data_IF_001321737864
#
_entry.id   IF_001321737864
#
_cell.length_a   1.000
_cell.length_b   1.000
_cell.length_c   1.000
_cell.angle_alpha   90.00
_cell.angle_beta   90.00
_cell.angle_gamma   90.00
#
_symmetry.space_group_name_H-M   'P 1'
#
loop_
_entity.id
_entity.type
_entity.pdbx_description
1 polymer ?
#
# COMPACT_ATOMS: atom_id res chain seq x y z
N UNK A 1 20.49 60.33 42.41
CA UNK A 1 19.92 58.86 42.64
C UNK A 1 20.26 58.41 40.93
N UNK A 2 21.15 57.71 40.75
CA UNK A 2 20.62 57.08 39.11
C UNK A 2 20.70 55.14 39.39
N UNK A 3 19.52 55.31 39.06
CA UNK A 3 19.47 53.70 38.70
C UNK A 3 19.84 52.56 38.36
N UNK A 4 20.61 52.26 38.16
CA UNK A 4 21.09 50.96 37.19
C UNK A 4 20.18 49.99 36.71
N UNK A 5 19.68 50.09 36.13
CA UNK A 5 18.80 48.82 35.60
C UNK A 5 19.45 47.80 35.15
N UNK A 6 19.99 46.64 35.60
CA UNK A 6 20.22 45.68 34.87
C UNK A 6 19.54 44.76 34.65
N UNK A 7 19.47 44.65 32.93
CA UNK A 7 18.61 43.63 32.59
C UNK A 7 18.82 42.43 32.56
N UNK A 8 18.76 41.40 33.47
CA UNK A 8 18.98 40.18 33.20
C UNK A 8 18.24 39.51 31.75
N UNK A 9 19.14 38.96 31.13
CA UNK A 9 18.61 38.15 29.76
C UNK A 9 18.76 36.48 29.95
N UNK A 10 17.82 36.20 30.41
CA UNK A 10 17.36 35.07 30.49
C UNK A 10 17.48 34.31 29.05
N UNK A 11 18.15 33.56 28.59
CA UNK A 11 18.73 32.66 27.16
C UNK A 11 17.90 31.76 28.12
N UNK A 12 16.72 31.66 28.19
CA UNK A 12 15.52 30.10 27.69
C UNK A 12 16.30 29.41 26.67
N UNK A 13 17.55 28.35 26.90
CA UNK A 13 17.38 27.28 26.28
C UNK A 13 16.08 26.66 25.66
N UNK A 14 15.66 27.16 24.28
CA UNK A 14 14.03 26.72 23.65
C UNK A 14 15.02 24.86 23.17
N UNK A 15 14.49 24.11 24.18
CA UNK A 15 14.89 22.77 23.71
C UNK A 15 13.66 22.61 22.37
N UNK A 16 13.94 22.36 21.13
CA UNK A 16 13.27 22.53 20.35
C UNK A 16 13.24 20.97 20.29
N UNK A 17 12.20 20.38 20.35
CA UNK A 17 11.94 18.57 20.44
C UNK A 17 12.02 18.71 18.90
N UNK A 18 12.72 17.93 18.21
CA UNK A 18 13.25 17.50 16.83
C UNK A 18 11.97 16.56 16.72
N UNK A 19 11.03 17.22 15.65
CA UNK A 19 9.97 15.93 15.16
C UNK A 19 10.37 15.24 14.15
N UNK A 20 9.81 13.73 14.33
CA UNK A 20 10.31 12.78 13.73
C UNK A 20 8.99 12.00 13.22
N UNK A 21 8.89 11.70 11.89
CA UNK A 21 8.27 10.73 11.03
C UNK A 21 8.77 9.00 11.14
N UNK A 22 7.67 8.58 11.31
CA UNK A 22 7.69 7.26 11.74
C UNK A 22 8.40 6.62 9.62
N UNK A 23 9.00 5.81 10.16
CA UNK A 23 9.02 5.09 8.78
C UNK A 23 9.04 3.33 9.46
N UNK A 24 8.02 2.23 9.29
CA UNK A 24 8.35 1.27 9.86
C UNK A 24 9.04 0.20 8.98
N UNK A 25 9.14 0.60 7.57
CA UNK A 25 9.69 -0.65 6.82
C UNK A 25 11.45 -0.07 6.46
N UNK A 26 12.12 -1.20 7.22
CA UNK A 26 13.69 -0.89 7.29
C UNK A 26 14.05 -0.25 5.87
N UNK A 27 13.74 -1.09 4.61
CA UNK A 27 14.17 -1.23 3.15
C UNK A 27 13.71 0.56 2.80
N UNK A 28 12.49 0.90 3.10
CA UNK A 28 12.13 2.40 3.15
C UNK A 28 13.20 3.13 3.56
N UNK A 29 13.29 3.25 4.92
CA UNK A 29 14.08 4.22 5.55
C UNK A 29 15.86 3.87 4.90
N UNK A 30 16.29 2.48 4.90
CA UNK A 30 17.35 2.50 4.16
C UNK A 30 17.67 3.17 2.60
N UNK A 31 16.37 3.32 2.17
CA UNK A 31 16.33 3.86 0.56
C UNK A 31 16.04 5.18 0.87
N UNK A 32 15.59 5.98 2.02
CA UNK A 32 16.14 7.53 2.16
C UNK A 32 17.10 8.04 2.27
N UNK A 33 17.92 7.08 3.28
CA UNK A 33 19.47 6.99 3.48
C UNK A 33 20.31 7.39 2.29
N UNK A 34 20.25 5.93 1.37
CA UNK A 34 20.64 6.10 -0.23
C UNK A 34 20.94 7.40 -0.87
N UNK A 35 19.00 7.92 -0.83
CA UNK A 35 18.51 8.94 -1.69
C UNK A 35 19.20 10.66 -0.68
N UNK A 36 20.03 10.18 0.62
CA UNK A 36 20.75 11.43 1.37
C UNK A 36 19.35 12.49 1.64
N UNK A 37 18.64 11.87 1.86
CA UNK A 37 16.69 12.45 2.44
C UNK A 37 17.29 12.65 4.53
N UNK A 38 17.67 10.82 4.70
CA UNK A 38 17.94 10.79 6.20
C UNK A 38 19.08 11.20 6.17
N UNK A 39 19.66 12.38 7.28
CA UNK A 39 20.37 13.14 7.67
C UNK A 39 21.47 12.31 8.50
N UNK A 40 20.90 11.35 9.31
CA UNK A 40 21.29 10.92 10.32
C UNK A 40 21.92 9.66 9.90
N UNK A 41 21.67 9.08 9.18
CA UNK A 41 22.34 7.90 7.99
C UNK A 41 22.35 6.44 9.19
N UNK A 42 21.20 6.21 9.58
CA UNK A 42 20.81 5.14 10.67
C UNK A 42 19.21 4.90 10.81
N UNK A 43 19.36 3.53 9.96
CA UNK A 43 18.30 2.46 10.17
C UNK A 43 17.96 2.88 11.59
N UNK A 44 16.40 3.50 12.01
CA UNK A 44 16.14 3.26 13.65
C UNK A 44 14.76 3.56 13.67
N UNK A 45 14.01 3.53 12.13
CA UNK A 45 12.74 4.13 12.03
C UNK A 45 11.97 4.67 12.15
N UNK A 46 12.72 6.02 11.77
CA UNK A 46 12.54 7.12 12.27
C UNK A 46 12.95 8.25 11.05
N UNK A 47 12.64 9.14 9.98
CA UNK A 47 13.59 10.20 9.34
C UNK A 47 12.80 11.28 10.44
N UNK A 48 13.87 12.58 10.59
CA UNK A 48 13.40 13.83 11.19
C UNK A 48 12.25 14.79 10.07
N UNK A 49 11.20 15.29 10.71
CA UNK A 49 10.66 15.70 9.58
C UNK A 49 11.04 16.80 8.95
N UNK A 50 12.35 17.88 9.36
CA UNK A 50 12.90 18.73 8.38
C UNK A 50 13.59 18.00 6.87
N UNK A 51 13.87 16.69 7.42
CA UNK A 51 14.82 16.14 6.21
C UNK A 51 13.96 15.61 4.89
N UNK A 52 12.22 15.87 5.53
CA UNK A 52 11.52 15.49 4.49
C UNK A 52 10.59 16.89 4.23
N UNK A 53 10.14 17.83 4.75
CA UNK A 53 9.34 18.80 4.44
C UNK A 53 10.07 19.54 3.70
N UNK A 54 10.92 19.72 2.32
CA UNK A 54 11.09 20.06 0.84
C UNK A 54 11.12 18.87 0.03
N UNK A 55 10.83 17.98 0.81
CA UNK A 55 11.18 16.89 -0.64
C UNK A 55 10.23 16.84 -1.48
N UNK A 56 10.72 17.15 -2.93
CA UNK A 56 8.95 17.11 -3.51
C UNK A 56 9.22 16.54 -4.80
N UNK A 57 10.50 15.94 -4.44
CA UNK A 57 10.29 14.16 -5.48
C UNK A 57 10.71 13.02 -5.08
N UNK A 58 10.15 12.04 -4.74
CA UNK A 58 10.31 10.79 -4.38
C UNK A 58 10.90 9.47 -4.83
N UNK A 59 11.98 8.83 -5.69
CA UNK A 59 11.75 7.80 -6.47
C UNK A 59 12.37 6.37 -5.95
N UNK A 60 11.35 5.64 -5.14
CA UNK A 60 11.80 4.42 -5.06
C UNK A 60 11.80 3.26 -5.98
N UNK A 61 11.77 3.46 -7.12
CA UNK A 61 11.68 2.34 -8.39
C UNK A 61 13.11 1.74 -8.26
N UNK A 62 14.36 2.90 -7.67
CA UNK A 62 15.04 2.24 -8.10
C UNK A 62 16.22 2.00 -6.98
N UNK A 63 15.49 1.80 -6.04
CA UNK A 63 16.00 0.94 -4.76
C UNK A 63 16.66 -0.09 -4.78
N UNK A 64 18.05 -0.53 -3.99
CA UNK A 64 18.74 -1.84 -4.02
C UNK A 64 18.06 -2.62 -2.78
N UNK A 65 17.13 -1.93 -2.37
CA UNK A 65 16.67 -2.59 -1.08
C UNK A 65 15.38 -2.96 -1.11
N UNK A 66 14.95 -3.98 -1.62
CA UNK A 66 13.66 -4.47 -1.96
C UNK A 66 13.37 -5.88 -1.10
N UNK A 67 11.92 -6.12 -0.95
CA UNK A 67 11.17 -5.05 -1.27
C UNK A 67 10.71 -3.98 -0.07
N UNK A 68 10.33 -2.76 -1.04
CA UNK A 68 9.85 -1.90 0.34
C UNK A 68 8.13 -2.19 0.10
N UNK A 69 7.49 -2.90 1.64
CA UNK A 69 6.20 -3.29 1.54
C UNK A 69 5.83 -2.45 2.17
N UNK A 70 5.93 -1.23 3.16
CA UNK A 70 5.18 -0.65 3.77
C UNK A 70 5.70 0.87 3.76
N UNK A 71 4.67 1.87 3.20
CA UNK A 71 5.22 3.38 2.88
C UNK A 71 4.26 3.98 3.43
N UNK A 72 3.63 3.69 5.03
CA UNK A 72 2.93 4.53 5.99
C UNK A 72 3.64 5.85 6.00
N UNK A 73 4.76 5.55 6.18
CA UNK A 73 5.00 7.66 6.92
C UNK A 73 5.24 8.56 5.75
N UNK A 74 4.86 8.05 4.09
CA UNK A 74 5.04 8.63 3.38
C UNK A 74 3.76 9.70 3.18
N UNK A 75 2.83 9.79 3.93
CA UNK A 75 1.77 10.56 4.69
C UNK A 75 2.17 12.42 5.15
N UNK A 76 3.42 12.05 5.61
CA UNK A 76 4.20 13.20 6.41
C UNK A 76 5.89 13.78 4.80
N UNK A 77 5.38 13.43 3.99
CA UNK A 77 5.67 13.94 2.68
C UNK A 77 5.03 15.74 2.56
N UNK A 78 4.85 16.01 2.94
CA UNK A 78 3.30 17.18 2.55
C UNK A 78 3.98 18.57 1.57
N UNK A 79 5.39 18.20 0.95
CA UNK A 79 5.69 19.09 -0.26
C UNK A 79 5.90 18.38 -1.65
N UNK A 80 5.40 17.25 -1.44
CA UNK A 80 5.62 15.30 -2.13
C UNK A 80 5.04 16.01 -3.45
N UNK A 81 4.97 16.45 -4.81
CA UNK A 81 4.30 16.56 -5.87
C UNK A 81 5.00 15.55 -6.91
N UNK A 82 6.00 14.15 -6.74
CA UNK A 82 6.12 13.64 -7.44
C UNK A 82 6.73 12.25 -7.13
N UNK A 83 5.37 11.12 -6.85
CA UNK A 83 5.91 9.81 -5.97
C UNK A 83 5.97 8.50 -7.55
N UNK A 84 7.18 8.12 -7.31
CA UNK A 84 7.09 6.80 -8.12
C UNK A 84 7.68 5.15 -7.14
N UNK A 85 6.87 4.82 -6.65
CA UNK A 85 7.13 3.44 -5.93
C UNK A 85 6.75 2.48 -6.95
N UNK A 86 6.99 2.34 -8.47
CA UNK A 86 7.45 1.13 -9.24
C UNK A 86 7.91 0.32 -8.56
N UNK A 87 7.44 -0.90 -9.24
CA UNK A 87 8.15 -2.53 -8.77
C UNK A 87 9.28 -2.10 -7.43
N UNK A 88 8.75 -1.61 -6.34
CA UNK A 88 9.27 -1.54 -4.95
C UNK A 88 8.60 -3.17 -3.95
N UNK A 89 7.77 -3.41 -4.86
CA UNK A 89 7.32 -5.15 -4.10
C UNK A 89 6.25 -4.55 -3.00
N UNK A 90 5.49 -3.16 -2.75
CA UNK A 90 4.51 -2.86 -2.02
C UNK A 90 3.58 -3.64 -2.23
N UNK A 91 3.20 -4.14 -0.61
CA UNK A 91 2.19 -4.95 -0.36
C UNK A 91 1.25 -4.71 1.16
N UNK A 92 0.66 -3.93 0.94
CA UNK A 92 0.38 -3.26 2.46
C UNK A 92 -0.81 -4.43 3.05
N UNK A 93 0.07 -5.01 3.89
CA UNK A 93 -1.08 -6.12 4.43
C UNK A 93 -1.11 -6.38 5.82
N UNK A 94 -0.68 -4.75 6.25
CA UNK A 94 -1.38 -5.03 7.56
C UNK A 94 -2.62 -5.24 8.24
N UNK A 95 -3.70 -5.53 7.39
CA UNK A 95 -4.73 -6.32 8.27
C UNK A 95 -5.56 -7.37 7.48
N UNK A 96 -6.13 -8.44 8.27
CA UNK A 96 -7.11 -9.82 7.48
C UNK A 96 -7.92 -8.74 7.78
N UNK A 97 -8.42 -9.62 6.26
CA UNK A 97 -10.37 -8.94 5.34
C UNK A 97 -10.24 -7.57 4.99
N UNK A 98 -8.79 -6.74 4.92
CA UNK A 98 -9.27 -5.74 4.11
C UNK A 98 -8.10 -5.60 3.26
N UNK A 99 -8.82 -5.90 1.73
CA UNK A 99 -7.57 -5.55 0.45
C UNK A 99 -6.48 -4.49 0.35
N UNK A 100 -5.56 -4.81 0.47
CA UNK A 100 -4.19 -4.15 0.10
C UNK A 100 -4.74 -2.55 -0.53
N UNK A 101 -4.49 -1.66 0.34
CA UNK A 101 -4.74 -0.11 0.04
C UNK A 101 -3.84 0.82 -0.04
N UNK A 102 -3.66 2.20 -0.89
CA UNK A 102 -3.12 3.11 -0.37
C UNK A 102 -3.95 4.20 -0.40
N UNK A 103 -3.56 4.92 1.03
CA UNK A 103 -4.50 6.35 0.92
C UNK A 103 -3.02 7.22 0.98
N UNK A 104 -3.13 8.32 0.20
CA UNK A 104 -2.16 9.52 -0.63
C UNK A 104 -3.22 10.60 -0.11
N UNK A 105 -4.27 10.89 0.25
CA UNK A 105 -5.13 12.10 0.83
C UNK A 105 -4.39 12.81 1.39
N UNK A 106 -3.57 12.79 2.43
CA UNK A 106 -2.69 13.67 3.24
C UNK A 106 -1.57 14.46 1.80
N UNK A 107 -1.08 13.83 1.11
CA UNK A 107 -0.34 14.56 -0.21
C UNK A 107 -0.82 15.52 -1.16
N UNK A 108 -1.57 16.71 -0.71
CA UNK A 108 -2.13 17.71 -1.17
C UNK A 108 -1.01 18.50 -2.69
N UNK A 109 -0.04 18.00 -1.91
CA UNK A 109 0.81 18.95 -3.47
C UNK A 109 1.33 17.88 -4.40
N UNK A 110 0.53 16.51 -4.62
CA UNK A 110 0.75 15.30 -5.68
C UNK A 110 0.38 15.87 -7.17
N UNK A 111 1.20 15.76 -7.73
CA UNK A 111 1.32 16.01 -9.11
C UNK A 111 0.87 14.42 -10.12
N UNK A 112 1.97 14.06 -9.76
CA UNK A 112 2.13 12.55 -10.14
C UNK A 112 2.50 11.16 -9.31
N UNK A 113 2.06 10.14 -10.22
CA UNK A 113 1.62 8.99 -9.16
C UNK A 113 2.41 7.92 -10.08
N UNK A 114 3.63 7.29 -9.91
CA UNK A 114 3.95 6.32 -10.75
C UNK A 114 3.86 4.56 -9.85
N UNK A 115 2.90 3.79 -10.04
CA UNK A 115 3.35 2.78 -9.38
C UNK A 115 3.32 1.15 -10.05
N UNK A 116 3.33 1.00 -11.00
CA UNK A 116 3.72 -0.03 -12.20
C UNK A 116 4.66 -0.99 -11.48
N UNK A 117 4.48 -2.63 -11.94
CA UNK A 117 4.70 -3.09 -11.69
C UNK A 117 6.07 -3.43 -12.54
N UNK A 118 6.92 -4.24 -12.08
CA UNK A 118 8.46 -4.54 -12.63
C UNK A 118 8.53 -6.27 -12.93
N UNK A 119 8.59 -6.16 -13.63
CA UNK A 119 8.93 -8.12 -13.59
C UNK A 119 8.33 -9.01 -12.80
N UNK A 120 9.29 -10.16 -12.53
CA UNK A 120 8.56 -11.18 -11.95
C UNK A 120 8.69 -11.18 -10.25
N UNK A 121 9.79 -10.29 -9.60
CA UNK A 121 10.13 -10.58 -8.39
C UNK A 121 9.87 -9.61 -7.46
N UNK A 122 8.93 -8.63 -7.58
CA UNK A 122 9.07 -7.25 -6.54
C UNK A 122 7.63 -6.19 -7.68
N UNK A 123 6.30 -7.13 -7.47
CA UNK A 123 5.50 -6.40 -8.08
C UNK A 123 4.31 -5.86 -6.67
N UNK A 124 4.06 -4.56 -7.33
CA UNK A 124 3.14 -4.29 -6.28
C UNK A 124 1.68 -4.87 -6.57
N UNK A 125 1.00 -5.05 -5.13
CA UNK A 125 0.09 -5.81 -4.91
C UNK A 125 -0.74 -4.27 -4.22
N UNK A 126 -1.79 -3.44 -5.56
CA UNK A 126 -2.73 -2.22 -4.60
C UNK A 126 -3.93 -2.67 -5.33
N UNK A 127 -5.13 -2.94 -4.56
CA UNK A 127 -6.22 -2.83 -4.83
C UNK A 127 -6.94 -1.96 -4.96
N UNK A 128 -6.96 -0.91 -3.90
CA UNK A 128 -7.59 0.49 -3.62
C UNK A 128 -6.32 1.51 -3.50
N UNK A 129 -6.90 2.44 -4.26
CA UNK A 129 -5.90 3.73 -3.75
C UNK A 129 -7.07 5.06 -3.63
N UNK A 130 -6.79 5.67 -2.58
CA UNK A 130 -6.77 6.49 -2.10
C UNK A 130 -6.40 8.27 -2.72
N UNK A 131 -7.48 9.13 -3.51
CA UNK A 131 -6.75 10.25 -3.95
C UNK A 131 -7.41 11.36 -3.63
N UNK A 132 -8.45 11.34 -2.81
CA UNK A 132 -9.39 11.89 -2.63
C UNK A 132 -8.92 13.61 -2.07
N UNK A 133 -7.95 13.68 -1.40
CA UNK A 133 -7.44 15.32 -1.43
C UNK A 133 -6.15 15.83 -2.44
N UNK A 134 -5.59 14.88 -3.73
CA UNK A 134 -4.49 15.29 -4.38
C UNK A 134 -5.55 16.61 -5.58
N UNK A 135 -5.49 17.72 -5.58
CA UNK A 135 -6.18 18.68 -6.34
C UNK A 135 -5.10 18.81 -7.54
N UNK A 136 -3.76 18.90 -7.20
CA UNK A 136 -2.76 18.93 -8.75
C UNK A 136 -2.93 17.90 -9.12
N UNK A 137 -3.20 16.79 -9.24
CA UNK A 137 -2.91 15.89 -10.10
C UNK A 137 -2.87 15.90 -11.00
N UNK A 138 -1.69 15.31 -12.45
CA UNK A 138 -1.51 15.19 -13.80
C UNK A 138 -1.38 13.87 -14.03
N UNK A 139 -0.39 13.23 -13.52
CA UNK A 139 -0.06 11.82 -13.61
C UNK A 139 -0.67 10.86 -13.17
N UNK A 140 -1.24 9.69 -13.33
CA UNK A 140 -1.32 8.29 -12.85
C UNK A 140 -1.13 7.44 -13.43
N UNK A 141 0.19 6.74 -13.39
CA UNK A 141 0.67 5.64 -14.19
C UNK A 141 0.74 4.14 -13.53
N UNK A 142 0.12 3.16 -14.19
CA UNK A 142 0.00 2.20 -13.04
C UNK A 142 -0.01 0.67 -14.38
N UNK A 143 1.07 0.53 -14.85
CA UNK A 143 1.61 -0.65 -15.99
C UNK A 143 1.67 -1.77 -14.99
N UNK A 144 0.71 -3.29 -15.22
CA UNK A 144 1.01 -4.13 -14.94
C UNK A 144 0.38 -4.52 -13.45
N UNK A 145 -0.47 -3.79 -13.19
CA UNK A 145 -0.91 -3.83 -11.47
C UNK A 145 -1.90 -4.73 -11.30
N UNK A 146 -2.22 -5.87 -11.73
CA UNK A 146 -3.31 -7.33 -12.23
C UNK A 146 -4.41 -7.16 -10.80
N UNK A 147 -3.98 -6.24 -9.89
CA UNK A 147 -4.78 -6.39 -8.18
C UNK A 147 -5.66 -4.61 -8.36
N UNK A 148 -5.18 -3.84 -9.22
CA UNK A 148 -6.29 -2.21 -9.01
C UNK A 148 -7.46 -2.41 -9.56
N UNK A 149 -8.34 -2.19 -8.39
CA UNK A 149 -9.64 -2.54 -8.67
C UNK A 149 -10.21 -1.12 -8.44
N UNK A 150 -9.92 -0.41 -7.60
CA UNK A 150 -10.54 0.98 -7.09
C UNK A 150 -9.53 2.18 -6.88
N UNK A 151 -10.08 3.72 -7.62
CA UNK A 151 -9.24 4.38 -7.08
C UNK A 151 -10.60 5.41 -6.84
N UNK A 152 -10.13 6.40 -5.74
CA UNK A 152 -11.37 7.50 -5.08
C UNK A 152 -10.27 8.80 -5.62
N UNK A 153 -11.36 9.09 -6.40
CA UNK A 153 -10.69 10.95 -6.70
C UNK A 153 -11.81 11.47 -6.37
N UNK A 154 -13.27 11.43 -5.61
CA UNK A 154 -14.16 12.04 -5.20
C UNK A 154 -13.47 13.47 -4.48
N UNK A 155 -14.22 14.51 -4.74
CA UNK A 155 -13.51 15.40 -4.11
C UNK A 155 -12.34 16.31 -4.60
N UNK A 156 -11.58 15.66 -5.35
CA UNK A 156 -9.87 15.89 -6.13
C UNK A 156 -10.11 16.45 -7.34
N UNK A 157 -11.33 15.41 -8.15
CA UNK A 157 -11.24 15.40 -9.62
C UNK A 157 -12.26 16.80 -9.77
N UNK A 158 -12.59 17.72 -9.11
CA UNK A 158 -13.49 18.85 -9.31
C UNK A 158 -12.39 20.00 -10.23
N UNK A 159 -11.07 19.82 -9.82
CA UNK A 159 -9.97 20.75 -10.25
C UNK A 159 -9.07 20.06 -11.28
N UNK A 160 -9.36 19.04 -11.36
CA UNK A 160 -7.97 17.80 -12.21
C UNK A 160 -8.41 18.11 -13.57
N UNK A 161 -7.58 18.60 -14.23
CA UNK A 161 -7.76 19.34 -15.37
C UNK A 161 -5.79 18.30 -16.68
N UNK A 162 -6.48 18.30 -17.45
CA UNK A 162 -5.50 17.15 -18.06
C UNK A 162 -4.53 15.85 -17.83
N UNK A 163 -5.90 15.77 -16.57
CA UNK A 163 -4.98 14.45 -16.07
C UNK A 163 -5.26 12.93 -16.77
N UNK A 164 -3.73 12.46 -17.04
CA UNK A 164 -3.33 11.26 -17.56
C UNK A 164 -3.45 10.26 -16.75
N UNK A 165 -4.24 9.36 -17.22
CA UNK A 165 -4.17 7.39 -16.33
C UNK A 165 -3.78 6.76 -17.50
N UNK A 166 -2.79 5.91 -17.21
CA UNK A 166 -2.85 4.93 -17.79
C UNK A 166 -2.42 3.42 -17.11
N UNK A 167 -3.67 2.52 -17.15
CA UNK A 167 -4.02 1.44 -16.32
C UNK A 167 -4.03 0.15 -17.29
N UNK A 168 -2.50 0.03 -18.17
CA UNK A 168 -2.00 -1.44 -19.14
C UNK A 168 -1.65 -2.91 -17.78
N UNK A 169 -2.65 -3.58 -18.38
CA UNK A 169 -2.25 -4.52 -17.40
C UNK A 169 -2.87 -6.23 -18.08
N UNK A 170 -3.06 -7.35 -17.85
CA UNK A 170 -3.67 -8.39 -18.15
C UNK A 170 -5.03 -8.21 -16.84
N UNK A 171 -6.21 -8.26 -17.13
CA UNK A 171 -7.43 -8.41 -16.71
C UNK A 171 -7.77 -7.06 -15.37
N UNK A 172 -8.36 -5.85 -15.77
CA UNK A 172 -8.73 -4.78 -14.57
C UNK A 172 -9.86 -4.31 -15.37
N UNK A 173 -11.11 -4.89 -14.16
CA UNK A 173 -12.12 -4.17 -13.89
C UNK A 173 -11.96 -3.20 -12.58
N UNK A 174 -11.72 -1.78 -13.49
CA UNK A 174 -11.22 -0.92 -12.92
C UNK A 174 -12.66 0.19 -12.68
N UNK A 175 -12.83 0.70 -10.82
CA UNK A 175 -13.43 1.53 -10.52
C UNK A 175 -13.15 2.53 -10.25
N UNK A 176 -13.80 4.07 -10.83
CA UNK A 176 -12.96 5.08 -10.36
C UNK A 176 -14.17 5.95 -9.45
N UNK A 177 -14.21 6.28 -8.54
CA UNK A 177 -15.26 7.07 -8.05
C UNK A 177 -14.71 8.67 -8.00
N UNK A 178 -15.39 9.43 -8.54
CA UNK A 178 -15.81 10.47 -8.54
C UNK A 178 -16.88 11.83 -8.79
N UNK A 179 -16.46 12.97 -8.19
CA UNK A 179 -18.03 13.98 -7.74
C UNK A 179 -19.07 13.89 -8.39
N UNK A 180 -18.99 13.92 -9.96
CA UNK A 180 -20.53 13.31 -10.34
C UNK A 180 -19.65 12.42 -12.07
N UNK A 181 -20.11 11.37 -11.24
CA UNK A 181 -20.11 9.99 -12.27
C UNK A 181 -20.71 10.29 -13.66
N UNK A 182 -21.22 10.73 -13.87
CA UNK A 182 -22.39 10.78 -14.98
C UNK A 182 -21.66 11.91 -15.83
N UNK A 183 -20.81 13.14 -15.24
CA UNK A 183 -20.24 14.02 -16.38
C UNK A 183 -18.67 13.48 -17.11
N UNK A 184 -18.31 12.69 -16.15
CA UNK A 184 -17.32 11.58 -16.51
C UNK A 184 -17.35 10.54 -17.08
N UNK A 185 -18.37 9.45 -17.24
CA UNK A 185 -18.50 8.34 -18.11
C UNK A 185 -19.31 9.14 -19.92
N UNK A 186 -19.70 10.67 -19.04
CA UNK A 186 -19.61 11.60 -20.73
C UNK A 186 -18.30 12.31 -21.28
N UNK A 187 -17.08 12.33 -20.83
CA UNK A 187 -16.32 13.25 -21.27
C UNK A 187 -17.03 14.59 -21.25
N UNK A 188 -17.56 15.20 -20.37
CA UNK A 188 -18.33 16.86 -19.65
C UNK A 188 -17.06 16.76 -18.62
N UNK A 189 -17.47 18.83 -18.74
CA UNK A 189 -16.80 19.66 -17.50
C UNK A 189 -15.29 19.38 -17.93
N UNK A 190 -14.89 19.13 -16.70
CA UNK A 190 -13.52 18.75 -16.14
C UNK A 190 -12.93 17.87 -17.17
N UNK A 191 -13.59 16.70 -16.87
CA UNK A 191 -13.15 15.19 -17.49
C UNK A 191 -13.25 15.22 -18.92
N UNK A 192 -14.02 16.03 -19.66
CA UNK A 192 -13.29 16.23 -20.82
C UNK A 192 -11.86 16.64 -21.56
N UNK A 193 -11.12 16.59 -20.29
CA UNK A 193 -10.12 16.47 -20.99
C UNK A 193 -8.95 15.68 -20.07
N UNK A 194 -9.43 14.97 -19.42
CA UNK A 194 -8.48 13.79 -19.14
C UNK A 194 -8.62 12.39 -20.28
N UNK A 195 -7.11 11.87 -19.93
CA UNK A 195 -6.56 11.08 -21.14
C UNK A 195 -6.86 9.61 -20.01
N UNK A 196 -7.48 8.77 -20.13
CA UNK A 196 -7.51 7.42 -19.50
C UNK A 196 -6.96 6.11 -20.93
N UNK A 197 -5.81 5.61 -20.68
CA UNK A 197 -5.89 4.57 -21.41
C UNK A 197 -5.76 2.82 -20.53
N UNK A 198 -6.59 2.01 -21.07
CA UNK A 198 -6.70 0.83 -20.66
C UNK A 198 -7.06 -0.16 -21.44
N UNK A 199 -6.82 -1.70 -20.92
CA UNK A 199 -6.92 -2.70 -21.98
C UNK A 199 -8.20 -2.87 -21.73
N UNK A 200 -8.69 -2.44 -23.04
CA UNK A 200 -10.55 -2.66 -23.57
C UNK A 200 -10.87 -4.06 -23.89
N UNK A 201 -9.90 -4.77 -24.04
CA UNK A 201 -10.18 -6.29 -24.91
C UNK A 201 -9.99 -7.43 -23.28
N UNK A 202 -9.67 -6.42 -22.67
CA UNK A 202 -9.40 -7.79 -20.99
C UNK A 202 -10.12 -6.92 -19.73
N UNK A 203 -10.42 -5.89 -19.95
CA UNK A 203 -11.09 -5.21 -18.41
C UNK A 203 -12.00 -4.24 -18.65
N UNK A 204 -12.88 -3.60 -18.11
CA UNK A 204 -13.44 -2.67 -17.99
C UNK A 204 -13.61 -1.63 -17.16
N UNK A 205 -13.30 0.14 -17.59
CA UNK A 205 -13.01 1.04 -16.89
C UNK A 205 -14.95 1.70 -16.45
N UNK A 206 -15.05 2.21 -15.09
CA UNK A 206 -16.47 2.56 -15.15
C UNK A 206 -16.27 3.58 -14.20
N UNK A 207 -17.00 4.64 -14.09
CA UNK A 207 -16.90 5.55 -13.13
C UNK A 207 -18.38 5.79 -12.44
N UNK A 208 -18.28 5.60 -11.16
CA UNK A 208 -19.86 5.73 -10.31
C UNK A 208 -19.13 5.75 -8.73
N UNK A 209 -20.75 6.83 -8.27
CA UNK A 209 -20.52 6.97 -7.07
C UNK A 209 -20.67 5.32 -6.11
N UNK A 210 -20.63 4.60 -6.60
CA UNK A 210 -20.97 3.17 -5.88
C UNK A 210 -19.72 2.48 -6.08
N UNK A 211 -18.90 2.93 -6.60
CA UNK A 211 -17.83 1.84 -6.56
C UNK A 211 -17.40 1.03 -5.48
N UNK A 212 -17.81 1.84 -3.60
CA UNK A 212 -17.32 0.47 -2.34
C UNK A 212 -18.64 -0.18 -2.30
N UNK A 213 -20.41 0.03 -3.73
CA UNK A 213 -21.16 -0.81 -2.94
C UNK A 213 -21.40 -2.17 -3.50
N UNK A 214 -20.45 -2.80 -3.92
CA UNK A 214 -19.99 -3.62 -4.28
C UNK A 214 -18.76 -4.68 -2.95
N UNK A 215 -19.10 -3.72 -2.21
CA UNK A 215 -18.27 -4.33 -0.77
C UNK A 215 -19.16 -4.51 0.49
N UNK A 216 -20.79 -4.29 0.40
CA UNK A 216 -21.53 -4.77 1.69
C UNK A 216 -21.50 -6.48 0.84
N UNK A 217 -20.74 -6.95 0.87
CA UNK A 217 -20.90 -8.48 1.30
C UNK A 217 -21.32 -8.39 2.81
N UNK A 218 -22.61 -8.78 3.10
CA UNK A 218 -23.20 -9.16 4.00
C UNK A 218 -21.97 -10.18 4.88
N UNK A 219 -21.19 -9.71 6.11
CA UNK A 219 -20.65 -10.57 6.91
C UNK A 219 -20.60 -11.51 7.16
N UNK A 220 -20.40 -12.74 6.70
CA UNK A 220 -20.41 -13.79 6.70
C UNK A 220 -18.95 -14.08 6.83
N UNK A 221 -18.65 -13.92 8.16
CA UNK A 221 -16.95 -14.22 8.51
C UNK A 221 -16.60 -15.77 8.29
N UNK A 222 -16.10 -16.27 7.45
CA UNK A 222 -15.64 -17.64 7.75
C UNK A 222 -14.58 -17.49 8.47
N UNK A 223 -15.02 -18.39 9.21
CA UNK A 223 -13.59 -18.62 10.59
C UNK A 223 -13.14 -19.93 10.13
N UNK A 224 -12.06 -19.39 10.07
CA UNK A 224 -10.54 -20.80 9.78
C UNK A 224 -9.67 -20.30 11.60
N UNK A 225 -9.50 -21.95 11.92
CA UNK A 225 -8.78 -21.57 12.70
C UNK A 225 -7.93 -22.63 12.88
N UNK A 226 -6.33 -22.48 13.00
CA UNK A 226 -5.71 -23.45 13.08
C UNK A 226 -4.80 -24.37 14.24
N UNK A 227 -5.27 -25.38 14.69
CA UNK A 227 -4.87 -25.82 15.99
C UNK A 227 -4.06 -27.31 15.99
N UNK A 228 -2.83 -27.56 16.93
CA UNK A 228 -2.23 -26.87 17.50
C UNK A 228 -1.46 -25.70 17.08
N UNK A 229 -1.05 -24.52 17.35
CA UNK A 229 -0.66 -23.22 17.28
C UNK A 229 -0.05 -22.63 18.24
N UNK A 230 1.22 -23.02 18.65
CA UNK A 230 2.76 -23.75 17.99
C UNK A 230 2.10 -25.35 17.86
N UNK A 231 2.70 -25.74 16.65
CA UNK A 231 2.47 -26.98 16.59
C UNK A 231 4.35 -27.51 16.30
N UNK A 232 4.22 -28.40 16.71
CA UNK A 232 5.02 -29.39 16.70
C UNK A 232 5.48 -30.52 15.79
N UNK A 233 4.54 -31.31 15.22
CA UNK A 233 4.56 -32.30 13.87
C UNK A 233 3.68 -32.41 13.18
N UNK A 234 2.39 -31.83 13.80
CA UNK A 234 1.17 -31.78 12.72
C UNK A 234 0.42 -30.41 13.31
N UNK A 235 -0.67 -30.23 12.35
CA UNK A 235 -1.78 -28.65 12.70
C UNK A 235 -2.85 -29.81 12.50
N UNK A 236 -3.73 -29.31 12.36
CA UNK A 236 -4.91 -29.30 12.04
C UNK A 236 -5.48 -27.76 11.49
N UNK A 237 -6.94 -27.65 10.89
CA UNK A 237 -7.41 -26.30 10.33
C UNK A 237 -9.46 -26.48 10.44
N UNK A 238 -9.31 -25.85 11.07
CA UNK A 238 -11.09 -25.54 11.36
C UNK A 238 -11.75 -25.08 10.56
N UNK A 239 -12.56 -25.13 9.34
CA UNK A 239 -13.22 -24.38 8.48
C UNK A 239 -14.69 -24.90 8.25
N UNK A 240 -15.34 -23.66 8.24
CA UNK A 240 -16.60 -23.53 7.72
C UNK A 240 -17.38 -24.36 6.29
N UNK A 241 -16.18 -23.98 5.48
CA UNK A 241 -16.16 -24.40 4.29
C UNK A 241 -15.20 -25.35 3.55
N UNK A 242 -15.27 -25.68 2.35
CA UNK A 242 -14.64 -26.81 1.62
C UNK A 242 -13.36 -26.08 1.30
N UNK A 243 -12.05 -26.27 1.57
CA UNK A 243 -10.87 -25.30 1.02
C UNK A 243 -10.29 -26.63 -0.13
N UNK A 244 -10.09 -25.71 -1.32
CA UNK A 244 -9.65 -25.86 -2.77
C UNK A 244 -8.25 -26.30 -2.75
N UNK A 245 -7.46 -25.11 -1.74
CA UNK A 245 -6.05 -25.73 -2.21
C UNK A 245 -5.79 -25.10 -0.72
N UNK A 246 -4.35 -26.08 -0.19
CA UNK A 246 -3.61 -24.98 0.94
C UNK A 246 -2.10 -25.31 0.74
N UNK A 247 -1.78 -24.43 1.27
CA UNK A 247 -0.34 -24.14 0.92
C UNK A 247 0.60 -23.70 1.50
N UNK A 248 1.59 -23.83 1.86
CA UNK A 248 2.61 -23.61 3.16
C UNK A 248 3.64 -22.68 2.52
N UNK A 249 4.16 -21.78 3.38
CA UNK A 249 5.14 -20.71 2.61
C UNK A 249 5.94 -20.26 3.89
N UNK A 250 7.89 -20.16 3.77
CA UNK A 250 8.56 -20.29 4.66
C UNK A 250 8.50 -18.27 4.98
N UNK A 251 9.05 -17.87 5.56
CA UNK A 251 9.23 -16.17 5.78
C UNK A 251 9.72 -15.70 4.31
N UNK A 252 10.35 -16.16 3.35
CA UNK A 252 11.32 -15.55 2.34
C UNK A 252 9.90 -15.92 1.32
N UNK A 253 9.11 -16.13 1.40
CA UNK A 253 7.65 -16.33 0.35
C UNK A 253 7.80 -17.88 -0.19
N UNK A 254 8.95 -18.51 -0.17
CA UNK A 254 9.33 -19.86 -0.99
C UNK A 254 8.07 -21.00 -0.75
N UNK A 255 6.83 -21.58 -1.49
CA UNK A 255 6.54 -22.64 -1.58
C UNK A 255 7.02 -24.05 -0.50
N UNK A 256 6.88 -24.04 0.42
CA UNK A 256 7.44 -25.20 0.85
C UNK A 256 6.49 -26.53 0.60
N UNK A 257 5.15 -26.73 0.65
CA UNK A 257 4.33 -27.63 0.70
C UNK A 257 2.77 -27.04 0.47
N UNK A 258 2.17 -27.99 -0.69
CA UNK A 258 0.49 -27.64 -0.86
C UNK A 258 0.14 -29.55 -0.45
N UNK A 259 -1.20 -28.95 -0.09
CA UNK A 259 -2.17 -29.94 0.89
C UNK A 259 -3.01 -29.98 0.11
N UNK A 260 -3.22 -31.21 0.25
CA UNK A 260 -5.08 -31.52 -0.35
C UNK A 260 -5.89 -31.37 1.01
N UNK A 261 -7.23 -31.27 0.76
CA UNK A 261 -8.24 -30.72 1.91
C UNK A 261 -8.18 -32.37 3.20
N UNK A 262 -7.70 -32.88 3.90
CA UNK A 262 -7.28 -33.52 4.92
C UNK A 262 -7.67 -33.08 6.66
N UNK A 263 -7.91 -34.18 7.13
CA UNK A 263 -8.08 -33.50 9.31
C UNK A 263 -6.79 -33.21 9.30
N UNK A 264 -5.62 -33.79 9.01
CA UNK A 264 -4.44 -33.55 9.89
C UNK A 264 -3.12 -33.30 8.73
N UNK A 265 -2.46 -32.13 8.92
CA UNK A 265 -1.43 -32.07 8.09
C UNK A 265 -0.17 -31.72 8.89
N UNK A 266 0.68 -32.64 8.40
CA UNK A 266 2.02 -33.02 8.81
C UNK A 266 3.09 -32.20 8.37
N UNK A 267 3.80 -31.53 9.22
CA UNK A 267 4.65 -30.72 9.08
C UNK A 267 6.16 -31.01 10.29
N UNK A 268 6.22 -32.26 10.24
CA UNK A 268 7.44 -33.03 11.40
C UNK A 268 9.33 -33.34 10.54
N UNK A 269 9.15 -32.37 9.74
CA UNK A 269 10.37 -32.49 8.39
C UNK A 269 10.94 -30.60 8.38
N UNK A 270 9.93 -30.28 9.04
CA UNK A 270 9.87 -28.93 8.52
C UNK A 270 11.05 -27.88 9.88
N UNK A 271 12.12 -27.60 10.15
CA UNK A 271 12.37 -26.45 10.82
C UNK A 271 11.58 -25.98 11.80
N UNK A 272 12.33 -25.78 12.83
CA UNK A 272 11.49 -24.68 14.03
C UNK A 272 11.48 -23.33 13.07
N UNK A 273 10.40 -22.62 13.47
CA UNK A 273 9.84 -20.94 12.52
C UNK A 273 8.74 -20.85 12.72
N UNK A 274 8.52 -19.58 11.65
CA UNK A 274 7.41 -19.19 11.37
C UNK A 274 6.81 -19.02 10.05
N UNK A 275 5.79 -19.90 9.41
CA UNK A 275 5.31 -20.34 8.24
C UNK A 275 3.91 -19.95 7.66
N UNK A 276 3.49 -19.47 6.73
CA UNK A 276 2.21 -18.91 6.57
C UNK A 276 1.35 -20.10 5.30
N UNK A 277 0.29 -20.35 6.19
CA UNK A 277 -0.75 -21.40 5.15
C UNK A 277 -1.59 -20.63 4.57
N UNK A 278 -1.27 -20.75 3.52
CA UNK A 278 -2.35 -19.77 2.17
C UNK A 278 -3.56 -20.59 1.79
N UNK A 279 -4.47 -20.58 2.11
CA UNK A 279 -6.18 -21.61 1.96
C UNK A 279 -6.73 -20.74 0.88
N UNK A 280 -7.24 -21.27 -0.35
CA UNK A 280 -8.44 -21.43 -1.09
C UNK A 280 -9.41 -21.21 -0.97
N UNK A 281 -10.69 -20.93 -0.88
CA UNK A 281 -12.23 -21.63 -0.68
C UNK A 281 -12.90 -20.27 -1.77
N UNK A 282 -13.15 -21.25 -3.30
CA UNK A 282 -13.60 -20.43 -4.15
C UNK A 282 -12.77 -19.43 -4.55
N UNK A 283 -13.26 -18.23 -4.55
CA UNK A 283 -12.60 -17.32 -4.82
C UNK A 283 -11.93 -16.70 -4.08
N UNK A 284 -12.09 -17.07 -3.02
CA UNK A 284 -11.30 -16.41 -1.75
C UNK A 284 -9.89 -16.99 -1.08
N UNK A 285 -9.17 -16.17 -0.95
CA UNK A 285 -7.84 -16.63 -0.37
C UNK A 285 -7.43 -16.06 1.01
N UNK A 286 -7.39 -17.27 2.17
CA UNK A 286 -6.98 -16.65 3.26
C UNK A 286 -5.41 -16.68 3.51
N UNK A 287 -4.83 -16.33 4.87
CA UNK A 287 -3.59 -16.85 4.84
C UNK A 287 -3.58 -16.73 6.66
N UNK A 288 -2.65 -17.98 7.15
CA UNK A 288 -2.81 -18.59 8.49
C UNK A 288 -0.84 -18.10 9.20
N UNK A 289 -1.02 -17.66 10.01
CA UNK A 289 0.55 -17.82 10.57
C UNK A 289 0.78 -18.77 11.54
N UNK A 290 1.61 -19.73 10.73
CA UNK A 290 1.45 -21.18 11.59
C UNK A 290 2.99 -21.19 12.51
N UNK A 291 3.10 -21.30 13.91
CA UNK A 291 4.09 -21.23 14.20
C UNK A 291 4.81 -22.79 14.72
N UNK A 292 5.87 -23.18 13.63
CA UNK A 292 7.01 -24.74 14.06
C UNK A 292 7.77 -24.18 15.65
N UNK A 293 7.59 -25.47 16.56
CA UNK A 293 8.30 -25.76 17.67
C UNK A 293 9.42 -26.47 17.10
#
# INVERSE_FOLDING_TARGET
MKTLITTLVFLISLVGFTQTTFIFDNNFEQTLIDLGIDSDNTVNYQVLTSDIDQVTHLDLSASSHLPISDIEGIKDFTALQVLNISGIGFINSGEVDIPPYLDLSTLTALEELYFTSQGDTHNNILVHLYLTNNPNLTTLESLDVGALEFIDLEGSDVNLTNLTMNFTGDWQDICINVTDPVAAQNAQGVYASWNVTYNSQTGVLSYSDDCEKLHTASKEKINFSLYPNPASHQFHIKSTRNLDQIKLYNLQGKLIKTFHQQETYDISNLASGVYFLKLRSGKQVYTQKLIKN
#
